data_IF_978352801990
#
_entry.id   IF_978352801990
#
_cell.length_a   1.000
_cell.length_b   1.000
_cell.length_c   1.000
_cell.angle_alpha   90.00
_cell.angle_beta   90.00
_cell.angle_gamma   90.00
#
_symmetry.space_group_name_H-M   'P 1'
#
loop_
_entity.id
_entity.type
_entity.pdbx_description
1 polymer ?
#
# COMPACT_ATOMS: atom_id res chain seq x y z
N UNK A 1 5.13 25.60 -3.18
CA UNK A 1 4.10 24.98 -2.32
C UNK A 1 5.00 23.37 -2.46
N UNK A 2 4.36 22.70 -1.40
CA UNK A 2 5.04 20.97 -1.87
C UNK A 2 3.77 20.61 -2.15
N UNK A 3 3.64 20.83 -3.64
CA UNK A 3 2.92 19.16 -3.87
C UNK A 3 3.14 17.87 -3.38
N UNK A 4 2.58 17.77 -2.27
CA UNK A 4 2.32 16.59 -1.51
C UNK A 4 0.84 15.83 -1.67
N UNK A 5 0.56 15.09 -1.20
CA UNK A 5 -0.70 14.07 -1.40
C UNK A 5 -0.52 12.98 -0.29
N UNK A 6 -1.40 12.64 0.44
CA UNK A 6 -1.21 11.71 1.30
C UNK A 6 -2.26 10.57 0.63
N UNK A 7 -2.29 9.69 0.60
CA UNK A 7 -3.12 8.47 0.36
C UNK A 7 -3.50 6.98 1.56
N UNK A 8 -4.08 6.95 1.50
CA UNK A 8 -4.59 5.49 2.49
C UNK A 8 -4.63 4.45 1.16
N UNK A 9 -3.55 3.11 1.37
CA UNK A 9 -3.76 2.09 1.05
C UNK A 9 -4.42 1.10 2.02
N UNK A 10 -5.55 0.53 1.45
CA UNK A 10 -6.45 -0.56 1.98
C UNK A 10 -5.95 -1.79 1.44
N UNK A 11 -5.29 -3.03 2.32
CA UNK A 11 -5.17 -4.40 1.69
C UNK A 11 -6.00 -5.44 2.81
N UNK A 12 -6.70 -6.20 2.27
CA UNK A 12 -7.04 -6.83 2.91
C UNK A 12 -7.05 -8.65 1.91
N UNK A 13 -6.19 -8.98 2.88
CA UNK A 13 -5.81 -10.57 2.32
C UNK A 13 -7.18 -11.44 2.22
N UNK A 14 -7.29 -12.50 0.93
CA UNK A 14 -8.36 -13.25 0.87
C UNK A 14 -7.73 -14.52 1.95
N UNK A 15 -6.89 -14.75 2.45
CA UNK A 15 -6.38 -16.05 2.90
C UNK A 15 -5.76 -15.61 4.08
N UNK A 16 -5.08 -16.67 5.42
CA UNK A 16 -4.26 -16.69 5.97
C UNK A 16 -3.03 -16.72 5.44
N UNK A 17 -1.44 -15.89 6.01
CA UNK A 17 -0.68 -15.75 5.94
C UNK A 17 0.38 -15.14 6.68
N UNK A 18 1.77 -15.26 6.07
CA UNK A 18 2.30 -14.25 6.89
C UNK A 18 2.27 -12.84 6.96
N UNK A 19 2.91 -12.26 8.36
CA UNK A 19 2.21 -11.11 8.43
C UNK A 19 2.89 -10.01 7.67
N UNK A 20 2.53 -9.17 6.60
CA UNK A 20 2.97 -8.18 6.30
C UNK A 20 3.44 -6.79 6.45
N UNK A 21 3.35 -6.82 7.43
CA UNK A 21 3.89 -6.02 8.27
C UNK A 21 2.89 -5.10 9.35
N UNK A 22 3.60 -3.77 10.51
CA UNK A 22 2.89 -4.21 11.88
C UNK A 22 2.96 -2.46 11.70
N UNK A 23 2.27 -2.02 12.75
CA UNK A 23 2.19 0.00 12.96
C UNK A 23 3.15 -0.47 14.50
N UNK A 24 4.61 0.68 14.29
CA UNK A 24 4.67 1.72 13.13
C UNK A 24 5.31 1.69 12.15
N UNK A 25 5.53 0.16 11.19
CA UNK A 25 6.79 -0.13 10.47
C UNK A 25 6.30 0.78 9.23
N UNK A 26 7.70 1.56 8.85
CA UNK A 26 7.80 2.05 7.47
C UNK A 26 8.36 0.98 6.41
N UNK A 27 8.56 0.15 6.64
CA UNK A 27 9.18 -1.05 5.58
C UNK A 27 8.13 -2.04 5.51
N UNK A 28 7.94 -2.19 4.21
CA UNK A 28 7.23 -4.00 4.20
C UNK A 28 7.25 -3.74 2.62
N UNK A 29 6.30 -5.42 2.26
CA UNK A 29 5.66 -5.28 1.19
C UNK A 29 4.98 -4.36 0.11
N UNK A 30 3.59 -3.91 1.25
CA UNK A 30 2.77 -3.25 1.31
C UNK A 30 2.94 -1.78 0.72
N UNK A 31 4.10 -1.10 1.48
CA UNK A 31 5.07 -0.07 0.76
C UNK A 31 5.63 -0.33 0.19
N UNK A 32 6.48 -1.09 -0.04
CA UNK A 32 7.62 -1.67 -1.72
C UNK A 32 6.74 -1.63 -2.79
N UNK A 33 5.11 -2.54 -2.63
CA UNK A 33 4.54 -2.41 -3.66
C UNK A 33 4.24 -0.96 -4.38
N UNK A 34 3.56 -0.35 -3.12
CA UNK A 34 3.40 1.22 -3.24
C UNK A 34 4.50 1.62 -3.84
N UNK A 35 5.68 1.87 -3.63
CA UNK A 35 7.25 2.67 -4.03
C UNK A 35 6.94 2.18 -6.02
N UNK A 36 6.79 1.15 -5.93
CA UNK A 36 6.82 0.36 -7.22
C UNK A 36 6.00 0.88 -8.21
N UNK A 37 4.94 1.05 -7.55
CA UNK A 37 3.59 1.65 -8.50
C UNK A 37 3.67 2.84 -8.64
N UNK A 38 3.75 3.61 -7.22
CA UNK A 38 4.29 5.21 -7.72
C UNK A 38 5.42 5.18 -8.97
N UNK A 39 6.59 4.69 -9.00
CA UNK A 39 7.52 4.55 -10.04
C UNK A 39 7.07 4.59 -11.36
N UNK A 40 5.87 3.51 -11.48
CA UNK A 40 5.59 3.48 -12.90
C UNK A 40 4.92 4.42 -13.64
N UNK A 41 4.13 5.12 -12.21
CA UNK A 41 3.18 6.22 -12.64
C UNK A 41 3.99 7.57 -12.62
N UNK A 42 5.21 7.62 -12.87
CA UNK A 42 6.12 8.94 -12.97
C UNK A 42 5.99 9.93 -11.51
N UNK A 43 5.19 9.08 -10.00
CA UNK A 43 5.05 9.43 -8.96
C UNK A 43 6.29 8.78 -8.01
N UNK A 44 6.69 10.56 -6.90
CA UNK A 44 7.58 10.20 -6.03
C UNK A 44 6.97 9.73 -4.90
N UNK A 45 7.12 8.67 -4.13
CA UNK A 45 6.83 8.27 -2.92
C UNK A 45 8.30 9.13 -2.03
N UNK A 46 7.12 9.88 -0.70
CA UNK A 46 8.06 10.80 0.01
C UNK A 46 8.24 10.17 1.49
N UNK A 47 7.05 9.80 2.32
CA UNK A 47 7.09 8.86 3.33
C UNK A 47 5.73 7.83 3.60
N UNK A 48 5.87 7.17 4.15
CA UNK A 48 4.88 6.08 4.43
C UNK A 48 5.07 5.13 6.14
N UNK A 49 3.87 4.60 6.70
CA UNK A 49 3.61 4.38 7.94
C UNK A 49 2.56 3.05 7.38
N UNK A 50 2.70 1.98 8.36
CA UNK A 50 1.55 1.16 8.52
C UNK A 50 0.85 1.75 9.50
N UNK A 51 -0.60 1.80 9.83
CA UNK A 51 -1.60 2.33 10.64
C UNK A 51 -2.11 1.01 11.53
N UNK A 52 -2.38 1.50 12.85
CA UNK A 52 -2.68 0.56 14.00
C UNK A 52 -4.52 -0.01 13.35
N UNK A 53 -4.78 -1.05 13.09
CA UNK A 53 -6.30 -1.78 12.92
C UNK A 53 -6.35 -2.79 13.82
N UNK A 54 -7.96 -3.04 14.42
CA UNK A 54 -8.07 -4.10 14.70
C UNK A 54 -7.64 -5.55 14.21
N UNK A 55 -7.14 -6.32 14.94
CA UNK A 55 -6.87 -7.73 14.56
C UNK A 55 -8.27 -8.15 13.32
N UNK A 56 -8.09 -8.74 12.14
CA UNK A 56 -8.93 -9.13 11.17
C UNK A 56 -8.73 -10.47 10.97
N UNK A 57 -9.34 -11.41 10.18
CA UNK A 57 -9.25 -12.50 10.13
C UNK A 57 -10.43 -12.74 8.62
N UNK A 58 -9.46 -13.03 7.24
CA UNK A 58 -8.19 -12.61 7.17
C UNK A 58 -7.62 -11.36 7.78
N UNK A 59 -6.70 -11.24 7.74
CA UNK A 59 -5.55 -9.94 8.00
C UNK A 59 -5.64 -9.04 7.38
N UNK A 60 -5.98 -7.80 7.64
CA UNK A 60 -6.04 -6.47 6.94
C UNK A 60 -4.53 -5.36 7.62
N UNK A 61 -5.03 -4.86 6.63
CA UNK A 61 -4.05 -3.80 6.72
C UNK A 61 -3.89 -2.53 6.14
N UNK A 62 -3.62 -1.04 6.80
CA UNK A 62 -3.67 0.25 6.53
C UNK A 62 -2.33 0.31 6.09
N UNK A 63 -2.11 1.74 5.25
CA UNK A 63 -0.89 2.10 5.03
C UNK A 63 -1.32 3.44 4.27
N UNK A 64 -0.71 4.71 5.26
CA UNK A 64 -0.49 6.06 5.15
C UNK A 64 0.59 6.01 4.15
N UNK A 65 0.61 6.40 3.30
CA UNK A 65 1.38 6.77 2.13
C UNK A 65 1.45 8.96 2.12
N UNK A 66 2.89 9.64 1.97
CA UNK A 66 2.72 10.44 1.16
C UNK A 66 3.71 10.26 0.01
N UNK A 67 3.17 11.31 -0.99
CA UNK A 67 3.14 11.26 -2.35
C UNK A 67 3.20 12.36 -3.19
N UNK A 68 3.96 12.70 -4.38
CA UNK A 68 3.72 13.29 -5.59
C UNK A 68 2.02 13.29 -5.68
N UNK A 69 1.49 14.86 -6.25
CA UNK A 69 0.64 14.09 -7.09
C UNK A 69 0.27 13.05 -7.86
N UNK A 70 -0.93 11.88 -8.07
CA UNK A 70 -0.91 10.94 -8.70
C UNK A 70 -2.37 10.36 -8.85
N UNK A 71 -2.74 10.02 -10.25
CA UNK A 71 -4.28 9.52 -9.86
C UNK A 71 -4.25 8.13 -9.09
N UNK A 72 -5.51 8.43 -8.15
CA UNK A 72 -5.54 7.14 -7.28
C UNK A 72 -5.90 5.98 -8.09
N UNK A 73 -6.67 6.04 -8.98
CA UNK A 73 -7.37 4.97 -9.76
C UNK A 73 -6.47 4.14 -10.35
N UNK A 74 -5.50 4.60 -11.08
CA UNK A 74 -4.09 4.01 -12.00
C UNK A 74 -3.34 3.74 -10.67
N UNK A 75 -3.00 4.39 -9.66
CA UNK A 75 -2.39 3.29 -8.86
C UNK A 75 -2.99 2.27 -8.34
N UNK A 76 -4.43 2.24 -7.90
CA UNK A 76 -4.92 1.25 -7.60
C UNK A 76 -4.94 0.18 -8.36
N UNK A 77 -5.13 0.14 -10.20
CA UNK A 77 -5.01 -0.65 -10.79
C UNK A 77 -4.05 -1.54 -10.76
N UNK A 78 -2.74 -0.45 -10.68
CA UNK A 78 -1.02 -0.77 -11.06
C UNK A 78 -0.71 -1.81 -9.36
N UNK A 79 -0.98 -1.42 -8.77
CA UNK A 79 -0.94 -1.69 -7.14
C UNK A 79 -1.88 -3.40 -7.43
N UNK A 80 -3.16 -3.48 -8.05
CA UNK A 80 -3.63 -5.13 -7.52
C UNK A 80 -2.90 -5.78 -8.99
N UNK A 81 -2.27 -4.96 -9.85
CA UNK A 81 -1.43 -5.99 -11.50
C UNK A 81 -0.35 -6.66 -10.21
N UNK A 82 0.56 -5.76 -9.92
CA UNK A 82 1.71 -6.26 -9.44
C UNK A 82 1.46 -6.71 -8.28
N UNK A 83 0.74 -7.08 -6.65
CA UNK A 83 0.46 -7.41 -6.27
C UNK A 83 0.76 -9.20 -5.94
N UNK A 84 0.32 -9.67 -7.25
CA UNK A 84 0.35 -10.90 -7.29
C UNK A 84 1.75 -11.53 -7.62
N UNK A 85 2.84 -10.68 -8.09
CA UNK A 85 4.25 -10.94 -8.17
C UNK A 85 4.71 -10.26 -7.38
N UNK A 86 4.42 -9.71 -5.91
CA UNK A 86 5.11 -9.47 -4.54
C UNK A 86 5.56 -10.42 -3.93
N UNK A 87 7.00 -10.79 -3.57
CA UNK A 87 7.57 -11.68 -2.54
C UNK A 87 8.06 -11.03 -1.40
N UNK A 88 7.61 -11.64 -0.11
CA UNK A 88 7.90 -11.39 1.27
C UNK A 88 8.86 -12.35 2.37
N UNK A 89 10.12 -12.34 2.30
CA UNK A 89 11.00 -13.09 3.13
C UNK A 89 10.97 -14.50 2.42
N UNK A 90 11.09 -14.16 0.96
CA UNK A 90 11.55 -15.13 -0.07
C UNK A 90 10.06 -16.25 -0.22
N UNK A 91 8.75 -15.98 -0.10
CA UNK A 91 7.21 -16.62 -0.49
C UNK A 91 6.55 -15.50 -0.57
N UNK A 92 5.67 -15.62 -1.78
CA UNK A 92 4.26 -14.95 -2.17
C UNK A 92 3.79 -14.15 -1.41
N UNK A 93 3.30 -12.72 -1.55
CA UNK A 93 2.56 -12.33 -0.40
C UNK A 93 0.84 -13.04 -0.53
N UNK A 94 -0.21 -13.68 0.49
CA UNK A 94 -1.34 -13.68 0.71
C UNK A 94 -1.83 -12.93 -0.91
N UNK A 95 -2.61 -13.76 -1.34
CA UNK A 95 -3.85 -12.60 -2.31
C UNK A 95 -4.49 -11.44 -1.46
N UNK A 96 -5.02 -10.73 -2.28
CA UNK A 96 -5.46 -9.79 -1.27
C UNK A 96 -6.31 -8.73 -2.64
N UNK A 97 -7.32 -8.11 -2.26
CA UNK A 97 -7.86 -6.63 -2.78
C UNK A 97 -7.45 -5.49 -2.25
N UNK A 98 -6.74 -4.82 -3.08
CA UNK A 98 -6.06 -3.19 -2.65
C UNK A 98 -7.48 -2.26 -3.20
N UNK A 99 -7.51 -1.51 -2.38
CA UNK A 99 -7.64 -0.39 -2.58
C UNK A 99 -7.49 0.86 -2.35
N UNK A 100 -7.54 2.24 -2.89
CA UNK A 100 -6.28 3.07 -2.44
C UNK A 100 -7.50 4.53 -2.76
N UNK A 101 -7.47 5.57 -1.55
CA UNK A 101 -7.90 6.40 -1.31
C UNK A 101 -7.38 7.43 -1.10
N UNK A 102 -7.60 8.92 -1.78
CA UNK A 102 -6.75 10.05 -1.75
C UNK A 102 -7.23 10.57 0.04
N UNK A 103 -6.38 11.14 0.65
CA UNK A 103 -6.86 11.75 1.89
C UNK A 103 -6.62 13.49 1.20
N UNK A 104 -7.34 13.64 0.39
CA UNK A 104 -7.22 15.10 -0.12
C UNK A 104 -7.34 15.96 1.25
N UNK A 105 -6.74 17.05 1.51
CA UNK A 105 -6.87 18.18 1.96
C UNK A 105 -8.35 18.89 1.78
N UNK A 106 -8.53 19.55 2.56
CA UNK A 106 -9.92 20.24 2.96
C UNK A 106 -9.49 21.31 1.78
#
# INVERSE_FOLDING_TARGET
MSDRVTLQIYVQTTEQGSSLGYYPDKEGPIIDAAKQALEELGAKYLDGQYQAVPPARPPFYVVIIDTTPVDTKELEVILNEIWSSITFQGQPVPSANISVQGLGGA
#
